data_IF_680269302092
#
_entry.id   IF_680269302092
#
_cell.length_a   1.000
_cell.length_b   1.000
_cell.length_c   1.000
_cell.angle_alpha   90.00
_cell.angle_beta   90.00
_cell.angle_gamma   90.00
#
_symmetry.space_group_name_H-M   'P 1'
#
loop_
_entity.id
_entity.type
_entity.pdbx_description
1 polymer ?
#
# COMPACT_ATOMS: atom_id res chain seq x y z
N UNK A 1 4.34 13.03 -18.41
CA UNK A 1 4.75 13.78 -17.11
C UNK A 1 3.56 14.53 -16.69
N UNK A 2 1.99 14.34 -17.37
CA UNK A 2 1.53 15.46 -17.16
C UNK A 2 0.36 15.84 -16.33
N UNK A 3 -0.11 14.27 -15.32
CA UNK A 3 -1.11 14.92 -14.61
C UNK A 3 -0.90 14.00 -13.52
N UNK A 4 0.32 13.66 -12.48
CA UNK A 4 0.66 12.87 -12.06
C UNK A 4 0.53 13.41 -10.29
N UNK A 5 0.85 14.91 -10.21
CA UNK A 5 0.84 15.37 -8.91
C UNK A 5 -0.41 16.06 -8.79
N UNK A 6 -1.36 16.33 -9.46
CA UNK A 6 -3.15 16.44 -9.41
C UNK A 6 -3.60 15.61 -8.78
N UNK A 7 -3.30 14.56 -9.04
CA UNK A 7 -3.68 12.94 -8.26
C UNK A 7 -3.14 12.63 -6.78
N UNK A 8 -1.88 13.21 -6.86
CA UNK A 8 -1.32 13.18 -5.34
C UNK A 8 -2.38 13.70 -4.45
N UNK A 9 -2.10 15.45 -4.70
CA UNK A 9 -2.85 16.17 -3.81
C UNK A 9 -4.14 16.08 -3.56
N UNK A 10 -4.93 15.43 -4.50
CA UNK A 10 -6.67 14.92 -4.25
C UNK A 10 -6.91 13.60 -3.30
N UNK A 11 -5.50 13.00 -3.70
CA UNK A 11 -5.98 11.60 -2.67
C UNK A 11 -4.99 11.82 -1.00
N UNK A 12 -4.34 12.83 -1.25
CA UNK A 12 -3.17 13.08 -0.02
C UNK A 12 -4.65 13.76 0.89
N UNK A 13 -5.76 14.73 -0.43
CA UNK A 13 -6.48 15.80 0.94
C UNK A 13 -7.88 14.48 1.41
N UNK A 14 -8.12 13.26 0.38
CA UNK A 14 -8.80 12.31 0.71
C UNK A 14 -8.64 11.46 2.00
N UNK A 15 -7.62 11.54 2.04
CA UNK A 15 -6.43 10.34 3.02
C UNK A 15 -6.54 10.85 4.42
N UNK A 16 -6.96 11.88 4.63
CA UNK A 16 -7.01 13.08 6.16
C UNK A 16 -7.98 12.17 7.13
N UNK A 17 -8.98 11.64 6.44
CA UNK A 17 -10.26 11.64 7.37
C UNK A 17 -10.26 9.64 7.74
N UNK A 18 -9.54 9.98 9.33
CA UNK A 18 -9.81 8.89 10.18
C UNK A 18 -10.57 7.75 9.94
N UNK A 19 -11.45 6.99 8.62
CA UNK A 19 -12.40 5.92 9.02
C UNK A 19 -11.62 4.95 7.94
N UNK A 20 -9.96 4.72 8.14
CA UNK A 20 -9.18 4.43 6.95
C UNK A 20 -9.22 2.50 6.68
N UNK A 21 -9.51 1.78 7.98
CA UNK A 21 -9.12 0.38 7.35
C UNK A 21 -9.89 -0.25 6.97
N UNK A 22 -11.22 -0.02 7.02
CA UNK A 22 -12.71 -0.68 6.14
C UNK A 22 -13.39 -0.13 4.88
N UNK A 23 -13.24 0.81 4.33
CA UNK A 23 -13.92 1.08 3.67
C UNK A 23 -13.20 1.54 2.16
N UNK A 24 -13.70 0.53 1.07
CA UNK A 24 -13.53 0.44 -0.27
C UNK A 24 -12.87 1.23 -1.41
N UNK A 25 -13.59 2.01 -1.12
CA UNK A 25 -13.52 3.20 -1.79
C UNK A 25 -11.77 3.87 -1.14
N UNK A 26 -11.50 4.10 0.00
CA UNK A 26 -10.13 4.63 0.55
C UNK A 26 -9.11 3.26 0.18
N UNK A 27 -9.31 2.11 0.14
CA UNK A 27 -8.66 1.58 -0.55
C UNK A 27 -7.99 1.54 -1.74
N UNK A 28 -8.71 1.70 -2.95
CA UNK A 28 -8.60 1.85 -4.39
C UNK A 28 -7.91 3.48 -4.64
N UNK A 29 -8.15 4.38 -3.91
CA UNK A 29 -7.63 5.86 -3.74
C UNK A 29 -5.51 5.05 -3.57
N UNK A 30 -5.67 4.81 -1.96
CA UNK A 30 -4.00 4.27 -1.81
C UNK A 30 -3.49 3.71 -3.10
N UNK A 31 -4.33 2.76 -3.32
CA UNK A 31 -3.72 1.84 -4.92
C UNK A 31 -3.11 3.09 -5.55
N UNK A 32 -3.99 4.07 -6.10
CA UNK A 32 -3.79 5.07 -7.14
C UNK A 32 -2.60 5.85 -6.92
N UNK A 33 -2.82 6.11 -5.66
CA UNK A 33 -1.12 7.21 -5.24
C UNK A 33 -0.03 5.82 -5.01
N UNK A 34 -0.03 5.02 -4.79
CA UNK A 34 0.98 4.13 -4.67
C UNK A 34 1.88 4.05 -6.17
N UNK A 35 0.49 3.72 -7.35
CA UNK A 35 1.28 3.79 -9.16
C UNK A 35 1.20 5.15 -9.15
N UNK A 36 1.16 6.28 -8.91
CA UNK A 36 1.32 7.95 -8.77
C UNK A 36 2.53 8.13 -8.48
N UNK A 37 2.93 7.51 -7.11
CA UNK A 37 4.24 8.00 -6.66
C UNK A 37 5.18 7.19 -6.98
N UNK A 38 4.93 5.78 -7.57
CA UNK A 38 6.16 4.86 -8.44
C UNK A 38 6.10 5.28 -10.09
N UNK A 39 4.93 6.08 -10.46
CA UNK A 39 5.12 6.72 -11.66
C UNK A 39 5.79 8.01 -11.95
N UNK A 40 5.85 8.88 -11.20
CA UNK A 40 6.93 9.75 -10.01
C UNK A 40 8.55 9.76 -9.46
N UNK A 41 9.08 8.66 -9.85
CA UNK A 41 10.00 8.25 -9.13
C UNK A 41 10.10 8.19 -7.79
N UNK A 42 9.34 8.67 -6.99
CA UNK A 42 9.08 8.33 -5.32
C UNK A 42 9.29 7.19 -4.62
N UNK A 43 9.35 6.29 -5.14
CA UNK A 43 8.88 4.86 -4.87
C UNK A 43 9.19 4.67 -3.30
N UNK A 44 10.38 5.42 -2.85
CA UNK A 44 10.23 5.40 -1.50
C UNK A 44 9.36 5.82 -0.45
N UNK A 45 8.44 6.80 -0.95
CA UNK A 45 7.23 7.24 -0.26
C UNK A 45 5.93 6.30 -0.44
N UNK A 46 5.80 5.83 -1.74
CA UNK A 46 5.15 4.64 -1.97
C UNK A 46 5.03 3.79 -1.09
N UNK A 47 6.05 2.92 -0.71
CA UNK A 47 6.84 1.85 0.70
C UNK A 47 7.10 2.29 1.40
N UNK A 48 7.06 3.72 1.76
CA UNK A 48 6.71 4.07 3.66
C UNK A 48 5.39 4.35 3.96
N UNK A 49 4.71 4.61 3.00
CA UNK A 49 3.22 4.46 3.04
C UNK A 49 2.61 3.18 3.25
N UNK A 50 2.51 2.49 2.40
CA UNK A 50 1.65 0.59 2.31
C UNK A 50 2.45 0.09 3.64
N UNK A 51 3.93 0.35 4.06
CA UNK A 51 4.09 -0.37 5.19
C UNK A 51 3.55 -0.27 6.67
N UNK A 52 3.61 0.93 6.64
CA UNK A 52 2.76 1.85 7.78
C UNK A 52 1.03 1.36 7.91
N UNK A 53 0.78 1.44 6.60
CA UNK A 53 -1.19 0.57 6.30
C UNK A 53 -0.84 -0.90 7.11
N UNK A 54 -0.27 -1.66 6.58
CA UNK A 54 0.19 -3.16 6.94
C UNK A 54 -0.05 -3.52 8.42
N UNK A 55 1.13 -1.87 9.24
CA UNK A 55 1.43 -2.32 9.97
C UNK A 55 0.39 -2.14 11.22
N UNK A 56 -0.53 -1.05 10.92
CA UNK A 56 -1.62 -0.40 11.19
C UNK A 56 -3.15 -1.53 10.99
N UNK A 57 -3.25 -2.05 10.32
CA UNK A 57 -4.20 -2.91 9.82
C UNK A 57 -3.68 -4.37 10.90
N UNK A 58 -2.08 -4.56 11.09
CA UNK A 58 -1.65 -5.64 11.34
C UNK A 58 -1.71 -5.62 13.04
N UNK A 59 -1.74 -4.31 13.57
CA UNK A 59 -2.30 -3.91 15.53
C UNK A 59 -3.53 -4.14 15.04
N UNK A 60 -4.32 -3.57 14.46
CA UNK A 60 -6.09 -3.59 14.28
C UNK A 60 -6.75 -4.84 14.62
N UNK A 61 -6.19 -5.75 13.26
CA UNK A 61 -7.14 -7.10 13.04
C UNK A 61 -6.55 -8.30 13.53
N UNK A 62 -4.83 -8.18 14.05
CA UNK A 62 -4.04 -9.44 14.32
C UNK A 62 -3.00 -10.02 12.97
N UNK A 63 -2.01 -10.57 13.32
CA UNK A 63 -1.15 -10.55 12.47
C UNK A 63 -1.74 -11.84 11.05
N UNK A 64 -2.59 -12.85 11.74
CA UNK A 64 -3.37 -13.53 10.91
C UNK A 64 -4.46 -13.39 10.09
N UNK A 65 -5.29 -12.15 9.97
CA UNK A 65 -6.37 -11.63 9.41
C UNK A 65 -6.26 -11.81 8.31
N UNK A 66 -6.77 -12.33 7.73
CA UNK A 66 -7.36 -12.60 6.02
C UNK A 66 -7.69 -11.03 5.39
N UNK A 67 -8.15 -9.88 6.29
CA UNK A 67 -7.70 -8.56 5.76
C UNK A 67 -6.93 -8.08 5.31
N UNK A 68 -5.70 -8.48 5.88
CA UNK A 68 -4.26 -8.25 5.57
C UNK A 68 -3.65 -8.32 4.20
N UNK A 69 -4.02 -9.53 3.65
CA UNK A 69 -3.83 -10.25 2.06
C UNK A 69 -3.99 -9.05 1.04
N UNK A 70 -5.05 -8.15 0.78
CA UNK A 70 -4.71 -7.45 -0.44
C UNK A 70 -3.64 -6.17 0.04
N UNK A 71 -3.36 -5.38 1.10
CA UNK A 71 -2.30 -4.91 1.45
C UNK A 71 -1.04 -5.17 1.49
N UNK A 72 -1.08 -6.79 1.36
CA UNK A 72 0.98 -7.42 1.76
C UNK A 72 0.82 -7.96 0.07
N UNK A 73 -0.41 -7.95 -0.80
CA UNK A 73 -0.14 -8.11 -1.98
C UNK A 73 0.23 -6.72 -2.98
N UNK A 74 -0.51 -5.46 -2.59
CA UNK A 74 -0.42 -4.47 -2.39
C UNK A 74 1.03 -4.18 -2.42
N UNK A 75 1.88 -4.03 -1.00
CA UNK A 75 3.40 -3.99 -0.76
C UNK A 75 4.22 -4.71 -1.40
N UNK A 76 3.91 -6.33 -1.89
CA UNK A 76 4.86 -6.90 -2.83
C UNK A 76 4.85 -6.51 -4.37
N UNK A 77 4.18 -5.55 -4.83
CA UNK A 77 3.48 -5.58 -6.11
C UNK A 77 4.88 -3.99 -6.18
N UNK A 78 4.83 -3.10 -5.34
CA UNK A 78 5.35 -1.75 -5.02
C UNK A 78 6.82 -2.52 -4.98
N UNK A 79 7.48 -3.27 -4.04
CA UNK A 79 9.08 -4.20 -3.94
C UNK A 79 9.27 -4.16 -5.48
N UNK A 80 8.30 -5.00 -5.89
CA UNK A 80 8.19 -5.66 -7.29
C UNK A 80 8.94 -4.52 -8.43
N UNK A 81 7.72 -3.46 -8.70
CA UNK A 81 8.61 -2.32 -9.05
C UNK A 81 9.45 -1.32 -8.88
N UNK A 82 9.94 -1.24 -7.42
CA UNK A 82 11.19 -0.34 -7.03
C UNK A 82 12.59 -1.68 -7.01
N UNK A 83 12.17 -3.15 -7.65
CA UNK A 83 13.44 -3.90 -7.94
C UNK A 83 13.33 -4.29 -6.29
N UNK A 84 12.88 -3.61 -5.77
CA UNK A 84 13.48 -4.55 -4.13
C UNK A 84 13.22 -6.46 -3.61
N UNK A 85 13.69 -7.16 -4.49
CA UNK A 85 13.22 -8.34 -4.54
C UNK A 85 12.78 -9.43 -3.22
N UNK A 86 14.11 -8.86 -2.50
CA UNK A 86 14.15 -9.32 -1.14
C UNK A 86 13.23 -9.09 -0.05
N UNK A 87 12.85 -7.95 0.25
CA UNK A 87 11.45 -7.72 0.66
C UNK A 87 10.07 -7.89 0.26
N UNK A 88 10.02 -7.97 -1.33
CA UNK A 88 8.93 -8.73 -1.89
C UNK A 88 8.80 -10.41 -1.73
N UNK A 89 9.86 -11.11 -1.48
CA UNK A 89 10.22 -12.61 -1.23
C UNK A 89 9.51 -12.48 0.37
N UNK A 90 10.24 -11.73 1.32
CA UNK A 90 9.71 -11.75 2.56
C UNK A 90 7.89 -11.50 2.85
N UNK A 91 7.16 -10.36 1.75
CA UNK A 91 5.97 -10.23 2.23
C UNK A 91 5.32 -11.86 1.82
N UNK A 92 5.71 -12.02 0.15
CA UNK A 92 4.91 -13.75 -0.39
C UNK A 92 5.04 -14.59 0.76
N UNK A 93 6.18 -14.96 1.82
CA UNK A 93 6.35 -15.62 2.37
C UNK A 93 5.28 -15.41 3.69
N UNK A 94 5.00 -14.52 3.73
CA UNK A 94 4.04 -13.71 4.93
C UNK A 94 2.79 -14.36 4.71
N UNK A 95 2.30 -14.06 2.84
CA UNK A 95 1.20 -14.55 1.89
C UNK A 95 0.61 -15.75 1.77
N UNK A 96 1.77 -16.95 2.41
CA UNK A 96 1.84 -18.48 1.66
C UNK A 96 1.05 -18.55 3.12
N UNK A 97 1.03 -18.05 4.75
CA UNK A 97 0.58 -18.69 5.61
C UNK A 97 -1.00 -18.13 5.54
N UNK A 98 -1.70 -17.63 4.76
CA UNK A 98 -3.38 -17.88 4.35
C UNK A 98 -3.94 -18.47 3.12
N UNK A 99 -2.40 -19.96 3.17
CA UNK A 99 -3.56 -20.83 2.02
C UNK A 99 -3.38 -22.11 2.75
#
# INVERSE_FOLDING_TARGET
MKQYWKAQQLLEESTDNKMHAQNPIFLASEKLLVDVYIGLGEGDKAEKMQESVVEAMTKSCGYDSEKLIPELEHLANIYQKSNQLGKRHRVKLRLLRYR
#
